data_IF_094198921575
#
_entry.id   IF_094198921575
#
_cell.length_a   1.000
_cell.length_b   1.000
_cell.length_c   1.000
_cell.angle_alpha   90.00
_cell.angle_beta   90.00
_cell.angle_gamma   90.00
#
_symmetry.space_group_name_H-M   'P 1'
#
loop_
_entity.id
_entity.type
_entity.pdbx_description
1 polymer ?
#
# COMPACT_ATOMS: atom_id res chain seq x y z
N UNK A 1 27.15 16.20 -12.50
CA UNK A 1 27.33 15.89 -11.59
C UNK A 1 26.02 15.36 -10.99
N UNK A 2 25.23 14.18 -11.41
CA UNK A 2 25.99 13.06 -11.48
C UNK A 2 24.54 12.64 -12.77
N UNK A 3 24.62 12.17 -13.68
CA UNK A 3 23.58 11.61 -14.31
C UNK A 3 23.35 10.07 -14.01
N UNK A 4 23.06 9.59 -12.97
CA UNK A 4 22.65 8.51 -12.09
C UNK A 4 20.77 8.88 -13.00
N UNK A 5 20.67 8.22 -13.95
CA UNK A 5 19.50 7.81 -14.46
C UNK A 5 18.16 7.85 -13.58
N UNK A 6 17.12 8.33 -13.86
CA UNK A 6 16.50 8.70 -12.80
C UNK A 6 15.83 6.71 -12.07
N UNK A 7 15.79 6.29 -13.21
CA UNK A 7 15.99 4.61 -13.26
C UNK A 7 16.74 4.21 -12.36
N UNK A 8 17.66 4.34 -11.99
CA UNK A 8 18.57 3.75 -10.63
C UNK A 8 18.30 4.05 -9.59
N UNK A 9 18.10 5.57 -9.54
CA UNK A 9 17.37 6.14 -8.28
C UNK A 9 16.04 5.44 -7.62
N UNK A 10 15.25 5.43 -8.45
CA UNK A 10 13.81 5.13 -8.00
C UNK A 10 14.26 3.55 -8.08
N UNK A 11 14.64 2.50 -8.96
CA UNK A 11 15.05 1.45 -8.42
C UNK A 11 15.86 1.43 -7.01
N UNK A 12 16.68 1.92 -6.87
CA UNK A 12 17.37 1.67 -5.37
C UNK A 12 16.51 2.26 -4.33
N UNK A 13 15.34 3.10 -4.22
CA UNK A 13 14.73 3.89 -3.07
C UNK A 13 13.25 2.44 -3.22
N UNK A 14 12.99 2.19 -4.26
CA UNK A 14 12.14 1.04 -4.09
C UNK A 14 12.37 0.06 -3.85
N UNK A 15 13.62 -0.53 -3.79
CA UNK A 15 13.91 -1.54 -3.10
C UNK A 15 14.62 -1.84 -1.64
N UNK A 16 14.86 -0.66 -1.71
CA UNK A 16 15.32 -0.48 0.13
C UNK A 16 13.99 -0.35 0.94
N UNK A 17 13.32 0.76 0.47
CA UNK A 17 11.62 0.04 0.92
C UNK A 17 10.97 -0.80 1.03
N UNK A 18 11.04 -1.27 -0.33
CA UNK A 18 10.53 -2.71 -0.21
C UNK A 18 11.12 -3.89 0.29
N UNK A 19 12.10 -3.82 1.03
CA UNK A 19 13.21 -5.11 1.74
C UNK A 19 12.71 -4.40 3.26
N UNK A 20 12.63 -3.40 3.52
CA UNK A 20 12.21 -2.83 4.87
C UNK A 20 10.63 -3.36 4.78
N UNK A 21 9.97 -2.77 4.00
CA UNK A 21 8.44 -3.38 4.32
C UNK A 21 8.13 -4.93 4.70
N UNK A 22 8.87 -5.86 3.81
CA UNK A 22 8.66 -7.24 3.75
C UNK A 22 9.11 -7.68 4.76
N UNK A 23 10.34 -7.07 5.16
CA UNK A 23 10.88 -7.29 6.49
C UNK A 23 10.11 -7.34 8.16
N UNK A 24 9.54 -6.22 8.00
CA UNK A 24 8.09 -6.16 8.86
C UNK A 24 7.30 -7.01 8.95
N UNK A 25 6.21 -6.95 7.50
CA UNK A 25 5.53 -7.26 7.30
C UNK A 25 5.32 -9.21 7.52
N UNK A 26 6.62 -9.82 7.13
CA UNK A 26 6.84 -11.13 7.48
C UNK A 26 6.91 -11.51 8.94
N UNK A 27 7.51 -10.47 9.58
CA UNK A 27 7.27 -10.49 11.27
C UNK A 27 6.17 -10.00 12.13
N UNK A 28 5.28 -9.50 11.58
CA UNK A 28 4.17 -8.84 12.02
C UNK A 28 2.78 -9.72 11.47
N UNK A 29 3.07 -10.76 10.97
CA UNK A 29 1.92 -11.13 9.78
C UNK A 29 0.89 -10.19 9.29
N UNK A 30 1.48 -9.30 8.69
CA UNK A 30 1.05 -7.95 8.16
C UNK A 30 -0.12 -8.46 6.49
N UNK A 31 -1.35 -8.96 6.95
CA UNK A 31 -1.69 -9.54 5.46
C UNK A 31 -3.53 -9.11 5.81
N UNK A 32 -3.74 -8.12 5.24
CA UNK A 32 -5.06 -7.39 4.76
C UNK A 32 -6.19 -8.89 4.94
N UNK A 33 -5.77 -9.91 4.26
CA UNK A 33 -7.15 -11.01 4.15
C UNK A 33 -6.59 -11.59 5.50
N UNK A 34 -6.02 -11.62 6.12
CA UNK A 34 -5.77 -12.49 7.33
C UNK A 34 -6.15 -11.57 8.41
N UNK A 35 -6.40 -10.85 8.39
CA UNK A 35 -6.79 -9.61 9.17
C UNK A 35 -8.39 -9.05 9.05
N UNK A 36 -9.01 -9.71 8.16
CA UNK A 36 -10.42 -9.96 7.61
C UNK A 36 -11.24 -11.20 8.55
N UNK A 37 -10.34 -12.44 8.33
CA UNK A 37 -10.64 -13.38 8.45
C UNK A 37 -10.28 -13.75 10.41
N UNK A 38 -9.57 -12.76 10.51
CA UNK A 38 -8.87 -12.86 12.21
C UNK A 38 -9.95 -12.52 12.85
N UNK A 39 -10.83 -11.14 11.91
CA UNK A 39 -12.01 -10.44 12.90
C UNK A 39 -13.02 -11.26 12.96
N UNK A 40 -13.50 -12.19 11.69
CA UNK A 40 -14.81 -12.43 11.26
C UNK A 40 -14.69 -13.79 12.00
N UNK A 41 -13.37 -14.95 12.13
CA UNK A 41 -13.65 -15.84 12.50
C UNK A 41 -12.99 -16.40 13.70
N UNK A 42 -11.87 -15.70 14.11
CA UNK A 42 -11.27 -15.46 15.54
C UNK A 42 -11.94 -14.79 16.71
N UNK A 43 -12.43 -13.56 16.19
CA UNK A 43 -12.99 -12.23 16.59
C UNK A 43 -11.40 -11.24 17.67
N UNK A 44 -10.76 -11.75 17.04
CA UNK A 44 -9.11 -11.11 16.75
C UNK A 44 -9.70 -9.60 16.10
N UNK A 45 -9.10 -8.39 16.83
CA UNK A 45 -9.35 -7.18 15.74
C UNK A 45 -8.20 -6.24 16.09
N UNK A 46 -7.28 -7.02 16.81
CA UNK A 46 -5.76 -6.57 16.88
C UNK A 46 -5.18 -6.16 15.75
N UNK A 47 -4.56 -7.17 14.65
CA UNK A 47 -4.61 -7.34 13.28
C UNK A 47 -5.28 -5.82 12.40
N UNK A 48 -6.67 -5.93 12.66
CA UNK A 48 -7.36 -4.83 11.93
C UNK A 48 -6.83 -3.55 12.36
N UNK A 49 -7.11 -3.62 13.68
CA UNK A 49 -6.36 -2.00 13.94
C UNK A 49 -5.40 -1.46 13.69
N UNK A 50 -4.02 -2.52 13.52
CA UNK A 50 -3.13 -2.10 12.73
C UNK A 50 -3.06 -1.84 11.57
N UNK A 51 -3.48 -2.35 10.72
CA UNK A 51 -3.96 -2.02 9.27
C UNK A 51 -4.43 -0.72 8.75
N UNK A 52 -5.75 -0.61 9.76
CA UNK A 52 -6.21 0.79 9.82
C UNK A 52 -5.83 1.91 10.39
N UNK A 53 -4.50 2.09 11.57
CA UNK A 53 -3.43 2.73 11.63
C UNK A 53 -2.62 3.12 10.72
N UNK A 54 -2.20 1.99 10.26
CA UNK A 54 -0.84 1.86 9.27
C UNK A 54 -1.55 2.78 7.59
N UNK A 55 -2.94 2.71 7.38
CA UNK A 55 -3.67 3.27 6.60
C UNK A 55 -3.52 4.89 7.07
N UNK A 56 -4.28 4.85 7.99
CA UNK A 56 -3.86 6.59 8.54
C UNK A 56 -2.66 7.37 8.31
N UNK A 57 -1.74 6.66 9.25
CA UNK A 57 -0.10 6.85 9.17
C UNK A 57 0.31 7.43 7.42
N UNK A 58 -0.10 6.90 6.49
CA UNK A 58 0.09 6.75 4.82
C UNK A 58 -0.21 8.16 4.32
N UNK A 59 -1.47 7.79 4.55
CA UNK A 59 -2.23 9.13 4.29
C UNK A 59 -2.05 10.36 5.02
N UNK A 60 -1.34 11.06 6.26
CA UNK A 60 -0.77 11.73 7.13
C UNK A 60 0.16 12.10 6.25
N UNK A 61 0.98 11.22 6.09
CA UNK A 61 2.28 11.15 5.80
C UNK A 61 2.34 12.08 3.90
N UNK A 62 1.48 11.21 3.45
CA UNK A 62 1.68 11.67 2.13
C UNK A 62 0.80 13.12 1.97
N UNK A 63 -0.33 13.55 2.88
CA UNK A 63 -0.80 15.07 3.11
C UNK A 63 0.59 16.32 3.46
N UNK A 64 1.20 15.76 4.22
CA UNK A 64 2.56 16.29 4.75
C UNK A 64 3.21 16.51 3.51
N UNK A 65 4.10 15.51 2.79
CA UNK A 65 5.10 15.79 1.89
C UNK A 65 4.32 17.00 1.14
N UNK A 66 3.30 16.69 0.60
CA UNK A 66 2.15 17.83 -0.21
C UNK A 66 2.47 19.20 -0.24
N UNK A 67 1.96 19.11 1.32
CA UNK A 67 1.86 20.35 1.88
C UNK A 67 2.88 21.26 2.18
N UNK A 68 4.39 20.75 2.34
CA UNK A 68 6.08 21.29 2.47
C UNK A 68 6.39 21.19 0.76
N UNK A 69 5.84 21.07 -0.12
CA UNK A 69 5.65 20.86 -1.37
C UNK A 69 7.11 19.86 -1.92
N UNK A 70 7.40 19.28 -1.22
CA UNK A 70 8.08 18.03 -1.52
C UNK A 70 8.13 16.79 -2.90
N UNK A 71 6.37 16.86 -3.15
CA UNK A 71 5.95 15.95 -4.00
C UNK A 71 4.40 16.35 -4.07
N UNK A 72 4.52 16.29 -5.66
CA UNK A 72 2.70 16.48 -6.00
C UNK A 72 2.07 15.40 -6.59
N UNK A 73 0.88 15.95 -5.88
CA UNK A 73 0.29 14.44 -6.20
C UNK A 73 -0.48 14.94 -7.49
N UNK A 74 -0.73 15.71 -7.69
CA UNK A 74 -2.04 16.07 -8.84
C UNK A 74 -1.01 15.00 -10.28
N UNK A 75 0.18 15.17 -10.50
CA UNK A 75 1.40 13.98 -11.31
C UNK A 75 1.22 12.56 -11.26
N UNK A 76 0.31 12.18 -10.22
CA UNK A 76 0.23 10.95 -10.10
C UNK A 76 -0.88 10.28 -10.78
N UNK A 77 -0.94 9.03 -11.09
CA UNK A 77 -1.54 8.85 -11.71
C UNK A 77 -2.84 8.20 -11.03
N UNK A 78 -2.79 7.93 -9.55
CA UNK A 78 -4.31 7.37 -8.52
C UNK A 78 -5.15 9.01 -8.02
N UNK A 79 -4.44 10.13 -8.76
CA UNK A 79 -5.51 11.46 -8.37
C UNK A 79 -5.85 12.06 -9.97
N UNK A 80 -5.90 11.16 -10.87
CA UNK A 80 -6.56 12.00 -12.04
C UNK A 80 -8.17 11.70 -12.39
N UNK A 81 -8.55 12.46 -13.73
CA UNK A 81 -9.90 13.26 -13.36
C UNK A 81 -10.89 12.28 -13.59
N UNK A 82 -10.43 10.60 -13.98
CA UNK A 82 -11.56 9.63 -14.55
C UNK A 82 -11.30 8.58 -13.38
N UNK A 83 -12.72 8.16 -12.58
CA UNK A 83 -12.50 7.54 -11.28
C UNK A 83 -13.26 6.49 -12.35
N UNK A 84 -11.94 5.01 -12.25
CA UNK A 84 -12.45 4.01 -13.25
C UNK A 84 -12.96 2.94 -12.55
N UNK A 85 -14.56 3.22 -12.36
CA UNK A 85 -15.33 2.09 -11.27
C UNK A 85 -14.81 0.67 -11.77
N UNK A 86 -15.59 0.63 -12.87
CA UNK A 86 -15.10 -0.99 -13.63
C UNK A 86 -13.98 -1.43 -13.10
N UNK A 87 -13.04 -0.85 -13.23
CA UNK A 87 -11.61 -1.87 -13.20
C UNK A 87 -11.19 -1.88 -11.67
N UNK A 88 -11.72 -0.86 -11.07
CA UNK A 88 -11.70 -1.17 -9.09
C UNK A 88 -12.22 -1.99 -8.76
N UNK A 89 -13.82 -2.02 -9.37
CA UNK A 89 -14.34 -3.23 -9.00
C UNK A 89 -14.35 -4.69 -9.57
N UNK A 90 -14.22 -5.04 -10.87
CA UNK A 90 -13.14 -6.31 -11.47
C UNK A 90 -12.07 -6.62 -10.96
N UNK A 91 -11.29 -5.87 -10.63
CA UNK A 91 -9.93 -5.73 -10.75
C UNK A 91 -9.66 -6.43 -8.60
N UNK A 92 -10.61 -5.91 -7.85
CA UNK A 92 -10.63 -6.05 -6.92
C UNK A 92 -11.08 -7.29 -6.51
N UNK A 93 -12.61 -7.41 -7.23
CA UNK A 93 -12.90 -9.40 -6.96
C UNK A 93 -11.85 -10.63 -7.64
N UNK A 94 -11.36 -9.93 -9.07
CA UNK A 94 -10.58 -10.87 -9.30
C UNK A 94 -9.15 -11.00 -7.88
N UNK A 95 -8.53 -9.92 -8.05
CA UNK A 95 -7.61 -10.04 -7.11
C UNK A 95 -7.77 -10.66 -4.94
N UNK A 96 -9.32 -10.69 -4.86
CA UNK A 96 -9.48 -11.31 -4.07
C UNK A 96 -9.40 -12.83 -3.97
N UNK A 97 -10.12 -13.01 -4.85
CA UNK A 97 -9.93 -14.73 -5.37
C UNK A 97 -8.67 -15.08 -5.33
N UNK A 98 -7.76 -14.03 -6.25
CA UNK A 98 -6.42 -14.58 -6.23
C UNK A 98 -6.09 -14.88 -5.10
N UNK A 99 -5.96 -14.20 -4.36
CA UNK A 99 -5.52 -14.28 -2.65
C UNK A 99 -5.92 -15.35 -1.63
N UNK A 100 -6.91 -15.45 -2.07
CA UNK A 100 -7.85 -16.93 -1.49
C UNK A 100 -7.49 -18.52 -2.28
N UNK A 101 -7.13 -18.08 -3.09
CA UNK A 101 -6.66 -19.59 -3.98
C UNK A 101 -5.21 -19.93 -3.68
N UNK A 102 -4.40 -18.70 -3.78
CA UNK A 102 -2.96 -18.78 -3.21
C UNK A 102 -2.45 -18.75 -2.16
N UNK A 103 -3.14 -18.69 -1.23
CA UNK A 103 -3.34 -18.54 0.60
C UNK A 103 -3.64 -20.38 1.22
#
# INVERSE_FOLDING_TARGET
MEDWSVVYRVSLFGFLGAMIFGAVASKTHFCIMGSVSDWINMGSKVRFRAWVLSMGIAILGAQVMMQTGLIDLNETIYRGPSFGWAGFLIGGILFGIGMTLGA
#
